data_IF_209713572101
#
_entry.id   IF_209713572101
#
_cell.length_a   1.000
_cell.length_b   1.000
_cell.length_c   1.000
_cell.angle_alpha   90.00
_cell.angle_beta   90.00
_cell.angle_gamma   90.00
#
_symmetry.space_group_name_H-M   'P 1'
#
loop_
_entity.id
_entity.type
_entity.pdbx_description
1 polymer ?
#
# COMPACT_ATOMS: atom_id res chain seq x y z
N UNK A 1 -28.80 -16.45 -1.55
CA UNK A 1 -29.23 -14.84 -1.27
C UNK A 1 -30.07 -14.45 -0.17
N UNK A 2 -29.68 -13.22 0.56
CA UNK A 2 -29.49 -13.43 1.62
C UNK A 2 -30.63 -11.75 1.10
N UNK A 3 -31.74 -11.71 1.03
CA UNK A 3 -32.53 -9.96 0.98
C UNK A 3 -32.65 -9.50 2.50
N UNK A 4 -32.17 -8.33 2.32
CA UNK A 4 -32.10 -7.62 3.28
C UNK A 4 -33.41 -6.98 3.01
N UNK A 5 -34.29 -6.41 4.17
CA UNK A 5 -35.48 -5.58 4.29
C UNK A 5 -35.00 -4.64 4.04
N UNK A 6 -36.14 -3.67 3.68
CA UNK A 6 -35.58 -1.77 3.25
C UNK A 6 -35.67 -1.31 4.69
N UNK A 7 -36.10 -1.85 5.86
CA UNK A 7 -35.78 -1.74 7.23
C UNK A 7 -33.96 -1.68 7.82
N UNK A 8 -33.33 -2.75 6.97
CA UNK A 8 -31.98 -3.21 7.28
C UNK A 8 -31.16 -2.10 6.31
N UNK A 9 -31.86 -1.96 5.55
CA UNK A 9 -31.40 -1.21 4.67
C UNK A 9 -30.59 0.93 5.36
N UNK A 10 -32.18 1.03 6.02
CA UNK A 10 -32.22 2.40 6.13
C UNK A 10 -31.20 2.16 7.80
N UNK A 11 -31.48 1.23 9.00
CA UNK A 11 -30.84 1.08 9.54
C UNK A 11 -29.40 1.16 9.36
N UNK A 12 -28.49 0.72 8.31
CA UNK A 12 -27.21 1.11 7.85
C UNK A 12 -26.89 2.46 7.32
N UNK A 13 -27.83 2.99 6.87
CA UNK A 13 -27.72 4.51 6.05
C UNK A 13 -27.85 5.75 7.61
N UNK A 14 -28.37 5.10 8.59
CA UNK A 14 -28.83 6.43 9.67
C UNK A 14 -27.26 6.40 10.53
N UNK A 15 -26.16 5.71 10.36
CA UNK A 15 -24.70 5.96 11.22
C UNK A 15 -23.88 6.09 9.71
N UNK A 16 -23.93 6.20 8.63
CA UNK A 16 -22.62 6.80 7.85
C UNK A 16 -22.38 7.95 8.34
N UNK A 17 -21.08 8.36 8.91
CA UNK A 17 -20.59 9.51 9.39
C UNK A 17 -20.15 9.80 8.22
N UNK A 18 -20.18 11.11 7.34
CA UNK A 18 -19.28 11.82 6.50
C UNK A 18 -17.60 11.65 6.88
N UNK A 19 -17.42 9.89 6.29
CA UNK A 19 -15.84 9.85 6.74
C UNK A 19 -15.31 11.44 5.32
N UNK A 20 -14.38 11.91 6.53
CA UNK A 20 -13.54 12.95 5.31
C UNK A 20 -12.70 12.42 3.41
N UNK A 21 -12.85 12.53 2.63
CA UNK A 21 -12.07 12.47 1.54
C UNK A 21 -10.75 12.89 1.33
N UNK A 22 -9.65 12.00 1.27
CA UNK A 22 -8.09 12.02 0.97
C UNK A 22 -8.01 12.26 -0.39
N UNK A 23 -7.36 13.26 -1.24
CA UNK A 23 -7.00 13.46 -2.61
C UNK A 23 -5.68 12.41 -2.53
N UNK A 24 -5.40 11.79 -3.26
CA UNK A 24 -4.35 11.71 -4.43
C UNK A 24 -4.35 12.20 -5.45
N UNK A 25 -3.25 12.84 -5.86
CA UNK A 25 -3.63 13.12 -7.29
C UNK A 25 -4.84 14.05 -7.99
N UNK A 26 -5.11 13.68 -9.00
CA UNK A 26 -6.51 13.96 -9.37
C UNK A 26 -8.25 12.64 -8.64
N UNK A 27 -7.70 11.91 -7.56
CA UNK A 27 -8.65 11.31 -7.39
C UNK A 27 -9.28 11.46 -5.90
N UNK A 28 -10.60 11.68 -5.24
CA UNK A 28 -10.80 11.98 -4.51
C UNK A 28 -10.78 10.07 -3.76
N UNK A 29 -10.38 10.27 -2.51
CA UNK A 29 -10.44 8.01 -2.32
C UNK A 29 -11.40 8.83 -0.75
N UNK A 30 -12.43 7.93 -0.42
CA UNK A 30 -13.52 8.27 0.51
C UNK A 30 -14.55 7.60 0.49
N UNK A 31 -15.94 7.97 1.31
CA UNK A 31 -16.98 7.86 1.42
C UNK A 31 -18.04 8.62 0.01
N UNK A 32 -18.13 8.27 -1.03
CA UNK A 32 -19.27 8.33 -2.38
C UNK A 32 -18.44 8.81 -3.30
N UNK A 33 -16.89 7.89 -3.25
CA UNK A 33 -16.02 7.74 -4.08
C UNK A 33 -16.30 6.27 -4.79
N UNK A 34 -15.58 6.47 -6.06
CA UNK A 34 -15.40 5.46 -6.69
C UNK A 34 -14.40 4.57 -5.98
N UNK A 35 -14.00 3.14 -5.94
CA UNK A 35 -12.76 2.39 -5.76
C UNK A 35 -11.24 2.94 -6.10
N UNK A 36 -10.48 3.15 -5.27
CA UNK A 36 -9.28 3.43 -5.96
C UNK A 36 -8.66 2.17 -6.26
N UNK A 37 -8.14 1.80 -7.09
CA UNK A 37 -7.53 0.59 -7.26
C UNK A 37 -6.03 0.78 -7.42
N UNK A 38 -5.25 0.21 -6.89
CA UNK A 38 -3.86 0.34 -6.79
C UNK A 38 -3.26 -0.90 -7.57
N UNK A 39 -2.61 -1.24 -8.47
CA UNK A 39 -1.89 -2.49 -8.92
C UNK A 39 -0.52 -2.69 -7.85
N UNK A 40 -0.44 -3.60 -7.29
CA UNK A 40 0.98 -3.76 -6.32
C UNK A 40 1.92 -4.84 -7.17
N UNK A 41 2.81 -3.82 -8.19
CA UNK A 41 4.17 -4.13 -8.78
C UNK A 41 5.04 -5.03 -7.84
N UNK A 42 4.83 -3.76 -6.39
CA UNK A 42 6.27 -4.37 -5.73
C UNK A 42 7.79 -4.35 -6.02
N UNK A 43 7.89 -5.83 -6.16
CA UNK A 43 9.39 -6.33 -7.20
C UNK A 43 8.99 -7.62 -7.75
N UNK A 44 7.78 -7.76 -8.36
CA UNK A 44 7.52 -8.41 -8.99
C UNK A 44 8.15 -8.17 -10.56
N UNK A 45 9.14 -6.88 -10.63
CA UNK A 45 9.57 -6.76 -12.11
C UNK A 45 11.17 -7.71 -12.03
N UNK A 46 11.28 -8.27 -11.00
CA UNK A 46 12.63 -8.96 -10.85
C UNK A 46 14.01 -8.19 -11.55
N UNK A 47 14.09 -7.17 -10.99
CA UNK A 47 14.87 -6.17 -11.33
C UNK A 47 15.20 -6.16 -12.45
N UNK A 48 14.28 -5.87 -13.43
CA UNK A 48 14.28 -5.66 -14.79
C UNK A 48 13.18 -4.64 -15.55
N UNK A 49 13.62 -3.21 -15.65
CA UNK A 49 13.03 -2.54 -15.80
C UNK A 49 11.91 -2.41 -17.09
N UNK A 50 12.06 -3.34 -17.86
CA UNK A 50 11.19 -3.23 -18.40
C UNK A 50 9.64 -4.36 -18.53
N UNK A 51 10.14 -5.52 -17.40
CA UNK A 51 9.24 -6.27 -16.79
C UNK A 51 8.45 -4.88 -15.94
N UNK A 52 8.96 -4.01 -15.45
CA UNK A 52 8.08 -3.10 -14.26
C UNK A 52 7.38 -2.43 -15.24
N UNK A 53 7.71 -1.96 -16.38
CA UNK A 53 6.48 -1.10 -17.77
C UNK A 53 5.92 -2.09 -18.49
N UNK A 54 5.66 -3.10 -18.58
CA UNK A 54 4.92 -4.23 -18.96
C UNK A 54 4.03 -4.49 -17.88
N UNK A 55 3.94 -4.67 -16.74
CA UNK A 55 3.21 -4.44 -15.39
C UNK A 55 2.34 -3.29 -15.33
N UNK A 56 2.86 -1.84 -15.35
CA UNK A 56 2.46 -0.52 -15.61
C UNK A 56 1.24 -0.83 -17.02
N UNK A 57 1.22 -1.61 -18.00
CA UNK A 57 0.34 -1.43 -19.26
C UNK A 57 -0.70 -2.33 -18.70
N UNK A 58 -0.21 -3.65 -18.34
CA UNK A 58 -1.17 -4.40 -17.35
C UNK A 58 -2.09 -3.95 -16.58
N UNK A 59 -1.22 -2.75 -15.83
CA UNK A 59 -2.39 -2.08 -14.74
C UNK A 59 -3.49 -1.02 -15.35
N UNK A 60 -2.92 -0.36 -16.39
CA UNK A 60 -3.73 0.36 -17.17
C UNK A 60 -4.88 -0.35 -18.10
N UNK A 61 -4.35 -1.00 -18.27
CA UNK A 61 -5.32 -1.75 -19.19
C UNK A 61 -6.32 -2.55 -18.12
N UNK A 62 -5.84 -2.94 -16.99
CA UNK A 62 -7.38 -3.29 -15.99
C UNK A 62 -7.91 -2.25 -15.32
N UNK A 63 -7.65 -1.11 -15.99
CA UNK A 63 -8.25 0.33 -15.25
C UNK A 63 -7.92 0.61 -13.62
N UNK A 64 -6.82 0.46 -13.36
CA UNK A 64 -6.26 0.95 -12.29
C UNK A 64 -5.75 2.26 -12.61
N UNK A 65 -6.13 3.25 -11.09
CA UNK A 65 -5.65 4.70 -10.87
C UNK A 65 -4.05 4.65 -10.87
N UNK A 66 -3.71 3.72 -9.90
CA UNK A 66 -1.80 3.69 -9.95
C UNK A 66 -1.55 2.38 -9.61
N UNK A 67 -0.13 2.50 -9.95
CA UNK A 67 1.17 1.37 -9.29
C UNK A 67 1.71 1.59 -8.57
N UNK A 68 2.01 0.82 -7.51
CA UNK A 68 2.93 1.01 -6.33
C UNK A 68 4.43 0.04 -6.52
N UNK A 69 5.31 0.61 -6.03
CA UNK A 69 6.36 -0.15 -6.03
C UNK A 69 7.06 -0.20 -4.47
N UNK A 70 8.26 -0.46 -4.50
CA UNK A 70 8.67 -0.60 -3.36
C UNK A 70 9.96 -0.37 -3.59
N UNK A 71 10.66 0.72 -2.21
CA UNK A 71 11.70 1.28 -2.03
C UNK A 71 12.63 0.99 -0.78
N UNK A 72 14.01 0.36 -0.74
CA UNK A 72 14.73 0.04 0.18
C UNK A 72 16.18 0.91 0.05
N UNK A 73 16.89 1.09 1.53
CA UNK A 73 18.20 1.06 1.01
C UNK A 73 18.34 -0.26 1.94
N UNK A 74 19.07 -1.36 1.03
CA UNK A 74 19.48 -2.88 1.58
C UNK A 74 19.68 -2.88 3.06
N UNK A 75 21.20 -1.95 2.80
CA UNK A 75 21.97 -2.13 4.10
C UNK A 75 21.30 -1.60 5.14
N UNK A 76 20.51 -0.61 5.47
CA UNK A 76 19.73 -0.03 6.38
C UNK A 76 18.78 -1.16 6.90
N UNK A 77 17.75 -1.44 5.94
CA UNK A 77 16.48 -2.43 6.07
C UNK A 77 17.17 -3.84 6.14
N UNK A 78 18.30 -4.41 6.30
CA UNK A 78 18.67 -5.80 6.21
C UNK A 78 19.50 -5.53 7.73
N UNK A 79 19.68 -6.93 8.30
CA UNK A 79 21.09 -7.12 9.31
C UNK A 79 22.13 -7.61 8.30
N UNK A 80 23.53 -7.40 8.67
CA UNK A 80 24.42 -8.41 8.00
C UNK A 80 24.37 -9.73 7.95
N UNK A 81 23.95 -10.17 8.85
CA UNK A 81 23.56 -11.93 8.74
C UNK A 81 22.57 -12.15 7.94
N UNK A 82 21.37 -11.55 8.13
CA UNK A 82 20.40 -11.86 6.76
C UNK A 82 20.82 -11.30 5.65
N UNK A 83 21.66 -10.42 5.37
CA UNK A 83 22.43 -10.39 4.20
C UNK A 83 23.32 -11.25 3.43
N UNK A 84 24.08 -12.41 4.31
CA UNK A 84 24.96 -12.89 4.22
C UNK A 84 24.58 -14.07 4.21
N UNK A 85 22.97 -13.93 4.76
CA UNK A 85 22.16 -16.08 4.58
C UNK A 85 23.03 -16.07 3.31
N UNK A 86 22.89 -17.79 3.28
CA UNK A 86 23.08 -18.33 1.33
C UNK A 86 21.39 -18.23 1.21
N UNK A 87 21.79 -17.83 -0.15
CA UNK A 87 20.55 -18.27 -1.23
C UNK A 87 20.65 -17.94 -2.56
N UNK A 88 20.73 -19.15 -3.12
CA UNK A 88 20.93 -18.69 -4.29
C UNK A 88 19.45 -18.19 -5.25
N UNK A 89 20.17 -17.66 -6.49
CA UNK A 89 18.85 -16.75 -6.94
C UNK A 89 19.85 -15.84 -8.13
N UNK A 90 19.03 -15.67 -9.00
CA UNK A 90 19.32 -15.00 -10.36
C UNK A 90 20.63 -14.17 -10.38
N UNK A 91 20.65 -13.33 -8.97
CA UNK A 91 21.68 -12.31 -8.67
C UNK A 91 22.94 -12.45 -7.87
N UNK A 92 23.16 -14.08 -7.56
CA UNK A 92 24.05 -14.40 -6.91
C UNK A 92 23.93 -15.21 -5.49
N UNK A 93 24.48 -15.70 -4.84
CA UNK A 93 24.51 -16.60 -3.71
C UNK A 93 24.02 -16.28 -2.55
N UNK A 94 23.67 -14.96 -2.09
CA UNK A 94 22.97 -14.16 -0.69
C UNK A 94 22.06 -13.92 -1.20
N UNK A 95 21.30 -13.80 0.10
CA UNK A 95 20.01 -13.02 0.44
C UNK A 95 20.24 -11.47 0.03
N UNK A 96 21.52 -10.89 -0.10
CA UNK A 96 21.93 -9.88 0.16
C UNK A 96 22.19 -9.56 -1.58
N UNK A 97 22.67 -10.43 -1.78
CA UNK A 97 22.57 -10.78 -3.83
C UNK A 97 20.89 -10.32 -4.48
N UNK A 98 20.46 -11.26 -3.85
CA UNK A 98 18.43 -10.54 -4.41
C UNK A 98 18.48 -9.73 -3.86
N UNK A 99 18.56 -9.33 -2.74
CA UNK A 99 18.16 -7.71 -2.34
C UNK A 99 18.25 -6.73 -2.88
N UNK A 100 19.59 -6.89 -3.44
CA UNK A 100 20.32 -5.71 -4.16
C UNK A 100 20.05 -5.44 -5.61
N UNK A 101 19.51 -6.67 -6.32
CA UNK A 101 19.19 -7.10 -7.98
C UNK A 101 17.63 -6.91 -7.98
N UNK A 102 16.92 -6.66 -6.66
CA UNK A 102 15.81 -6.32 -7.09
C UNK A 102 15.24 -4.63 -6.87
N UNK A 103 16.33 -3.81 -6.21
CA UNK A 103 16.23 -2.82 -5.76
C UNK A 103 16.84 -1.87 -7.06
N UNK A 104 15.59 -1.05 -7.73
CA UNK A 104 15.81 -0.31 -8.94
C UNK A 104 16.90 1.41 -8.65
N UNK A 105 17.48 1.72 -9.06
CA UNK A 105 18.47 2.72 -8.43
C UNK A 105 16.92 3.99 -9.02
N UNK A 106 17.94 5.35 -9.68
CA UNK A 106 17.33 6.14 -10.46
C UNK A 106 17.11 6.12 -11.66
N UNK A 107 17.83 6.00 -12.53
CA UNK A 107 17.66 5.90 -13.85
C UNK A 107 16.82 5.37 -14.24
N UNK A 108 16.20 3.88 -13.49
CA UNK A 108 15.57 2.97 -13.42
C UNK A 108 13.62 3.44 -13.17
N UNK A 109 14.01 4.61 -11.89
CA UNK A 109 12.63 5.24 -11.60
C UNK A 109 12.25 6.41 -12.47
N UNK A 110 13.36 7.34 -13.24
CA UNK A 110 13.05 8.22 -14.25
C UNK A 110 12.55 8.01 -15.35
N UNK A 111 12.73 6.25 -15.77
CA UNK A 111 12.05 5.92 -16.75
C UNK A 111 10.31 5.12 -16.47
N UNK A 112 10.16 5.25 -15.02
CA UNK A 112 8.95 4.33 -14.65
C UNK A 112 8.05 5.46 -14.58
N UNK A 113 9.05 6.85 -14.02
CA UNK A 113 8.47 8.18 -13.60
C UNK A 113 7.58 8.46 -15.33
N UNK A 114 8.37 8.82 -16.34
CA UNK A 114 8.05 9.33 -17.23
C UNK A 114 6.79 8.62 -18.34
N UNK A 115 7.36 6.88 -17.76
CA UNK A 115 6.21 6.24 -18.53
C UNK A 115 4.96 6.36 -17.84
N UNK A 116 4.63 5.98 -16.45
CA UNK A 116 3.34 6.38 -16.16
C UNK A 116 2.96 7.86 -16.13
N UNK A 117 3.59 9.28 -16.93
CA UNK A 117 3.09 10.55 -16.69
C UNK A 117 2.66 9.88 -18.66
N UNK A 118 3.19 9.80 -19.52
CA UNK A 118 2.69 9.15 -20.64
C UNK A 118 1.51 8.56 -20.10
N UNK A 119 1.28 7.45 -19.82
CA UNK A 119 0.48 6.37 -19.72
C UNK A 119 -0.90 6.81 -18.48
N UNK A 120 -0.31 8.30 -18.35
CA UNK A 120 -1.83 8.99 -17.56
C UNK A 120 -2.24 7.64 -16.19
N UNK A 121 -0.90 7.13 -15.88
CA UNK A 121 -1.69 6.61 -14.47
C UNK A 121 -0.82 6.92 -13.66
N UNK A 122 -0.85 7.49 -12.08
CA UNK A 122 -0.13 7.47 -11.06
C UNK A 122 0.73 6.36 -10.59
N UNK A 123 1.72 6.84 -9.59
CA UNK A 123 2.63 5.64 -9.61
C UNK A 123 3.10 6.72 -7.69
N UNK A 124 3.47 5.51 -7.09
CA UNK A 124 4.31 5.75 -5.55
C UNK A 124 4.71 4.20 -5.06
N UNK A 125 5.40 4.65 -3.93
CA UNK A 125 6.15 3.92 -3.20
C UNK A 125 5.66 3.12 -2.19
N UNK A 126 6.15 2.10 -1.27
CA UNK A 126 6.46 1.81 0.18
C UNK A 126 8.00 2.12 0.24
N UNK A 127 7.90 3.15 1.01
CA UNK A 127 9.73 3.18 1.92
C UNK A 127 9.63 2.34 2.79
N UNK A 128 10.87 1.90 2.89
CA UNK A 128 10.93 0.95 3.93
C UNK A 128 11.89 1.79 5.21
N UNK A 129 12.56 2.71 5.04
CA UNK A 129 13.79 3.59 5.67
C UNK A 129 13.64 4.61 5.41
N UNK A 130 14.21 5.77 5.74
CA UNK A 130 14.15 7.37 5.56
C UNK A 130 14.97 7.80 4.50
N UNK A 131 16.36 6.98 3.78
CA UNK A 131 16.63 7.39 2.45
C UNK A 131 15.72 7.13 1.73
N UNK A 132 15.30 5.83 1.96
CA UNK A 132 14.16 5.83 0.32
C UNK A 132 13.08 6.60 0.52
N UNK A 133 12.89 7.30 1.41
CA UNK A 133 11.73 8.48 1.32
C UNK A 133 12.04 9.47 0.43
N UNK A 134 13.24 10.07 1.15
CA UNK A 134 13.81 11.64 0.41
C UNK A 134 14.69 10.94 -0.91
N UNK A 135 14.89 9.42 -0.99
CA UNK A 135 14.63 9.19 -2.60
C UNK A 135 13.86 9.38 -3.52
N UNK A 136 12.50 8.82 -3.24
CA UNK A 136 11.07 8.96 -3.70
C UNK A 136 10.89 10.11 -4.02
N UNK A 137 11.16 11.27 -3.06
CA UNK A 137 10.62 12.71 -2.87
C UNK A 137 11.07 13.63 -4.05
N UNK A 138 11.99 12.84 -5.12
CA UNK A 138 12.68 13.37 -5.79
C UNK A 138 12.25 13.54 -6.95
N UNK A 139 10.72 12.52 -6.83
CA UNK A 139 9.77 12.25 -8.44
C UNK A 139 8.81 13.23 -7.94
N UNK A 140 8.36 13.73 -6.72
CA UNK A 140 7.14 14.34 -6.20
C UNK A 140 5.52 13.63 -6.26
N UNK A 141 5.92 11.78 -5.72
CA UNK A 141 4.81 11.27 -5.64
C UNK A 141 3.58 11.47 -5.28
N UNK A 142 2.43 11.22 -5.55
CA UNK A 142 1.22 11.90 -4.93
C UNK A 142 0.85 11.31 -3.54
N UNK A 143 1.44 10.44 -3.38
CA UNK A 143 1.28 9.97 -1.75
C UNK A 143 2.55 8.64 -1.51
N UNK A 144 2.03 8.10 -0.08
CA UNK A 144 3.44 7.37 0.47
C UNK A 144 2.45 5.98 1.00
N UNK A 145 2.97 4.87 0.75
CA UNK A 145 2.49 3.72 1.36
C UNK A 145 3.41 3.15 2.42
N UNK A 146 2.90 2.89 3.53
CA UNK A 146 3.62 2.65 4.94
C UNK A 146 3.29 0.75 4.71
N UNK A 147 3.67 0.04 4.63
CA UNK A 147 3.72 -1.74 4.88
C UNK A 147 3.76 -2.23 5.76
N UNK A 148 3.27 -3.26 6.31
CA UNK A 148 2.44 -3.40 7.97
C UNK A 148 3.95 -3.62 8.31
N UNK A 149 4.56 -3.85 8.40
CA UNK A 149 5.96 -4.26 8.38
C UNK A 149 6.84 -3.10 9.06
N UNK A 150 6.16 -1.99 8.89
CA UNK A 150 6.82 -0.65 8.91
C UNK A 150 5.96 -0.05 9.49
N UNK A 151 4.67 -0.58 10.12
CA UNK A 151 4.00 0.13 10.89
C UNK A 151 4.23 0.87 12.41
N UNK A 152 4.93 -0.04 12.84
CA UNK A 152 5.76 0.25 14.43
C UNK A 152 6.68 0.98 14.57
N UNK A 153 7.37 1.35 13.37
CA UNK A 153 8.73 2.07 12.86
C UNK A 153 8.53 3.62 12.98
N UNK A 154 8.50 4.33 14.32
CA UNK A 154 8.23 5.69 14.70
C UNK A 154 9.13 6.53 14.35
N UNK A 155 10.23 6.62 14.11
CA UNK A 155 11.06 7.42 12.87
C UNK A 155 10.30 7.10 11.36
N UNK A 156 10.27 6.29 10.85
CA UNK A 156 10.16 6.55 9.79
C UNK A 156 8.75 7.37 9.44
N UNK A 157 7.58 6.93 10.31
CA UNK A 157 6.25 7.63 10.25
C UNK A 157 6.45 8.12 10.50
N UNK A 158 7.06 9.90 11.45
CA UNK A 158 7.97 11.04 11.72
C UNK A 158 8.41 11.39 10.42
N UNK A 159 9.20 10.64 9.69
CA UNK A 159 9.11 11.16 8.09
C UNK A 159 8.64 11.20 7.36
N UNK A 160 7.54 10.14 7.10
CA UNK A 160 6.70 10.13 6.11
C UNK A 160 5.29 11.40 6.51
N UNK A 161 5.06 11.95 7.36
CA UNK A 161 4.81 12.70 8.20
C UNK A 161 5.06 14.16 8.07
N UNK A 162 6.21 14.59 8.09
CA UNK A 162 7.16 15.65 7.58
C UNK A 162 6.69 15.84 6.00
N UNK A 163 7.16 15.00 5.08
CA UNK A 163 6.39 15.24 3.91
C UNK A 163 5.39 15.83 3.79
N UNK A 164 4.21 15.92 3.82
CA UNK A 164 2.86 16.89 4.36
C UNK A 164 1.75 15.66 3.12
N UNK A 165 2.22 14.59 2.57
CA UNK A 165 1.36 14.04 1.59
C UNK A 165 0.88 13.08 2.09
N UNK A 166 -0.74 12.65 1.36
CA UNK A 166 -1.39 11.31 2.03
C UNK A 166 -0.59 10.56 1.96
N UNK A 167 -1.18 9.55 3.00
CA UNK A 167 -0.39 8.76 3.07
C UNK A 167 -1.29 7.26 3.49
N UNK A 168 -1.26 5.97 2.62
CA UNK A 168 -2.18 5.12 2.33
C UNK A 168 -1.00 3.79 3.87
N UNK A 169 -2.17 3.33 4.74
CA UNK A 169 -1.01 2.63 6.09
C UNK A 169 -2.02 1.31 6.09
N UNK A 170 -0.74 0.12 5.62
CA UNK A 170 -1.30 -0.93 5.92
C UNK A 170 -1.30 -1.27 7.22
N UNK A 171 -2.39 -2.30 7.82
CA UNK A 171 -2.45 -2.67 9.43
C UNK A 171 -2.09 -3.91 10.13
N UNK A 172 -2.04 -4.71 8.61
CA UNK A 172 -1.33 -6.37 8.83
C UNK A 172 -0.30 -6.14 10.43
N UNK A 173 -0.52 -7.88 10.75
CA UNK A 173 0.53 -7.93 12.37
C UNK A 173 0.40 -6.74 13.19
N UNK A 174 -0.50 -6.30 13.56
CA UNK A 174 -0.47 -4.83 14.14
C UNK A 174 -1.59 -5.51 15.83
N UNK A 175 -1.30 -4.86 16.29
CA UNK A 175 -2.80 -4.83 17.23
C UNK A 175 -2.71 -3.53 17.60
N UNK A 176 -4.44 -3.17 17.83
CA UNK A 176 -4.83 -2.16 17.52
C UNK A 176 -4.23 -0.76 18.72
N UNK A 177 -3.68 -1.01 19.77
CA UNK A 177 -2.48 -0.48 19.99
C UNK A 177 -1.57 0.43 19.12
N UNK A 178 -0.89 -0.44 18.62
CA UNK A 178 0.42 -0.40 17.76
C UNK A 178 -0.61 0.49 16.91
N UNK A 179 -1.50 0.07 15.99
CA UNK A 179 -2.27 1.08 15.05
C UNK A 179 -2.69 2.88 15.27
N UNK A 180 -3.05 2.61 17.12
CA UNK A 180 -3.50 3.71 17.65
C UNK A 180 -2.30 4.84 17.51
N UNK A 181 -1.11 4.33 18.16
CA UNK A 181 0.27 4.51 18.35
C UNK A 181 0.67 5.39 16.93
N UNK A 182 0.65 4.42 15.68
CA UNK A 182 1.11 5.09 14.77
C UNK A 182 0.18 6.11 13.88
N UNK A 183 -1.03 6.16 14.19
CA UNK A 183 -2.24 7.49 13.86
C UNK A 183 -2.08 8.61 14.89
N UNK A 184 -1.58 7.98 15.50
CA UNK A 184 -1.04 9.54 16.26
C UNK A 184 -0.09 10.47 15.66
N UNK A 185 0.74 9.90 15.18
CA UNK A 185 2.44 10.51 14.85
C UNK A 185 1.38 11.15 13.37
N UNK A 186 0.83 10.15 12.73
CA UNK A 186 0.45 10.40 11.44
C UNK A 186 -0.59 11.67 11.11
N UNK A 187 -0.84 12.66 9.77
CA UNK A 187 -1.94 13.50 10.12
C UNK A 187 -2.98 12.99 9.57
N UNK A 188 -4.19 12.71 10.30
CA UNK A 188 -5.04 11.75 10.03
C UNK A 188 -6.26 12.18 9.29
N UNK A 189 -5.80 14.18 8.25
CA UNK A 189 -6.30 14.52 7.56
C UNK A 189 -6.18 13.89 5.98
N UNK A 190 -4.92 13.15 6.03
CA UNK A 190 -4.90 12.88 4.91
C UNK A 190 -4.17 11.22 4.97
N UNK A 191 -4.72 10.66 6.07
CA UNK A 191 -4.42 9.04 6.11
C UNK A 191 -5.50 7.97 5.70
N UNK A 192 -5.49 7.24 5.27
CA UNK A 192 -6.17 6.05 4.59
C UNK A 192 -5.42 4.73 5.46
N UNK A 193 -6.16 4.08 5.86
CA UNK A 193 -5.75 3.03 5.95
C UNK A 193 -6.34 1.24 5.25
N UNK A 194 -5.57 0.35 5.17
CA UNK A 194 -5.98 -0.95 4.80
C UNK A 194 -6.02 -1.79 5.84
N UNK A 195 -7.05 -2.37 5.93
CA UNK A 195 -7.23 -3.83 6.79
C UNK A 195 -6.36 -4.86 5.87
N UNK A 196 -5.47 -5.31 6.32
CA UNK A 196 -4.27 -6.01 6.03
C UNK A 196 -4.22 -7.64 6.96
N UNK A 197 -4.09 -8.91 6.06
CA UNK A 197 -4.03 -10.28 6.75
C UNK A 197 -2.30 -10.36 5.67
N UNK A 198 -1.08 -10.01 6.90
CA UNK A 198 -0.07 -10.09 6.69
C UNK A 198 0.67 -12.05 6.26
N UNK A 199 -0.07 -12.90 5.94
CA UNK A 199 0.10 -14.14 5.63
C UNK A 199 0.73 -14.16 4.31
N UNK A 200 1.32 -15.16 3.63
CA UNK A 200 1.41 -15.28 1.79
C UNK A 200 1.30 -16.86 1.66
N UNK A 201 0.38 -17.00 1.07
CA UNK A 201 -0.95 -16.39 0.86
C UNK A 201 -2.25 -16.33 2.33
N UNK A 202 -2.74 -15.49 1.81
CA UNK A 202 -3.64 -15.66 3.36
C UNK A 202 -5.02 -16.89 3.15
N UNK A 203 -5.33 -17.30 4.40
CA UNK A 203 -6.55 -18.37 4.14
C UNK A 203 -7.40 -17.46 4.41
N UNK A 204 -8.57 -18.14 3.63
CA UNK A 204 -9.75 -17.54 4.00
C UNK A 204 -10.24 -17.25 5.44
N UNK A 205 -10.44 -18.24 5.99
CA UNK A 205 -11.26 -18.01 7.41
C UNK A 205 -10.08 -16.94 8.35
N UNK A 206 -9.12 -16.25 8.02
CA UNK A 206 -7.70 -15.91 8.46
C UNK A 206 -8.49 -14.14 7.99
N UNK A 207 -8.80 -14.13 6.85
CA UNK A 207 -9.57 -12.94 6.41
C UNK A 207 -9.58 -11.50 6.84
N UNK A 208 -10.88 -11.59 7.67
CA UNK A 208 -11.82 -11.05 8.77
C UNK A 208 -12.26 -9.48 7.86
N UNK A 209 -12.72 -9.60 7.15
CA UNK A 209 -13.20 -8.49 6.25
C UNK A 209 -13.92 -7.21 6.99
N UNK A 210 -14.46 -7.62 7.76
CA UNK A 210 -15.40 -6.70 9.02
C UNK A 210 -14.81 -6.25 9.71
N UNK A 211 -13.27 -6.04 9.84
CA UNK A 211 -12.02 -4.89 9.93
C UNK A 211 -12.31 -3.92 9.20
N UNK A 212 -12.52 -3.65 8.35
CA UNK A 212 -13.08 -2.23 7.32
C UNK A 212 -13.69 -1.79 7.99
N UNK A 213 -14.87 -2.07 8.46
CA UNK A 213 -15.79 -1.51 9.04
C UNK A 213 -15.00 -0.72 10.21
N UNK A 214 -14.75 -2.27 11.36
CA UNK A 214 -14.47 -1.60 12.77
C UNK A 214 -13.07 -0.43 12.66
N UNK A 215 -11.87 -0.65 11.55
CA UNK A 215 -10.86 0.23 11.49
C UNK A 215 -12.20 2.33 10.81
N UNK A 216 -12.72 1.96 10.33
CA UNK A 216 -13.48 3.00 9.74
C UNK A 216 -14.02 3.48 10.74
N UNK A 217 -14.57 2.91 11.57
CA UNK A 217 -15.61 3.82 12.89
C UNK A 217 -15.05 3.99 13.84
N UNK A 218 -13.24 3.72 14.08
CA UNK A 218 -12.46 4.12 15.17
C UNK A 218 -11.82 5.00 14.79
N UNK A 219 -11.38 5.32 13.82
CA UNK A 219 -10.27 6.45 13.04
C UNK A 219 -10.73 7.42 12.07
N UNK A 220 -11.91 7.48 11.53
CA UNK A 220 -12.55 8.03 11.10
C UNK A 220 -11.95 8.59 9.88
N UNK A 221 -11.04 8.02 9.34
CA UNK A 221 -10.70 7.97 7.59
C UNK A 221 -10.75 7.02 6.89
N UNK A 222 -11.25 7.33 5.79
CA UNK A 222 -10.76 6.36 4.20
C UNK A 222 -10.50 4.69 4.95
N UNK A 223 -10.87 3.72 4.78
CA UNK A 223 -10.53 2.62 4.90
C UNK A 223 -10.82 1.96 3.89
N UNK A 224 -9.84 1.14 3.19
CA UNK A 224 -9.60 -0.25 2.33
C UNK A 224 -8.74 -1.25 2.55
N UNK A 225 -8.26 -2.23 1.78
CA UNK A 225 -8.55 -3.64 1.54
C UNK A 225 -6.49 -4.16 1.16
N UNK A 226 -5.81 -4.30 1.85
CA UNK A 226 -4.72 -4.87 0.80
C UNK A 226 -4.28 -6.38 1.21
N UNK A 227 -4.99 -7.38 0.29
CA UNK A 227 -5.06 -8.59 -0.14
C UNK A 227 -4.08 -9.64 -0.13
N UNK A 228 -3.39 -10.58 0.71
CA UNK A 228 -2.53 -11.67 0.07
C UNK A 228 -3.11 -13.04 0.15
N UNK A 229 -4.35 -13.23 -0.62
CA UNK A 229 -5.07 -13.92 -1.16
C UNK A 229 -5.26 -14.13 -2.35
N UNK A 230 -4.98 -16.19 -2.34
CA UNK A 230 -5.42 -16.50 -4.28
C UNK A 230 -6.37 -16.13 -4.66
N UNK A 231 -7.10 -15.66 -5.62
CA UNK A 231 -8.47 -15.16 -6.61
C UNK A 231 -8.95 -14.38 -6.14
N UNK A 232 -10.12 -13.56 -6.56
CA UNK A 232 -10.79 -12.58 -6.78
C UNK A 232 -12.08 -11.75 -5.56
N UNK A 233 -12.52 -13.13 -5.45
CA UNK A 233 -13.69 -12.93 -4.76
C UNK A 233 -13.11 -12.13 -3.62
N UNK A 234 -12.29 -12.17 -2.76
CA UNK A 234 -12.66 -11.63 -1.67
C UNK A 234 -12.11 -9.85 -1.85
N UNK A 235 -11.36 -9.48 -2.43
CA UNK A 235 -11.37 -8.55 -3.21
C UNK A 235 -12.62 -7.61 -3.56
N UNK A 236 -13.37 -8.24 -4.55
CA UNK A 236 -14.90 -7.82 -4.57
C UNK A 236 -15.16 -7.69 -3.48
N UNK A 237 -15.82 -8.64 -2.42
CA UNK A 237 -16.23 -7.97 -0.99
C UNK A 237 -15.76 -7.15 -0.27
N UNK A 238 -14.32 -7.02 -0.36
CA UNK A 238 -13.84 -5.96 0.38
C UNK A 238 -14.23 -4.23 -0.50
N UNK A 239 -14.50 -4.07 -1.43
CA UNK A 239 -14.70 -3.09 -2.17
C UNK A 239 -16.61 -2.91 -2.26
N UNK A 240 -17.31 -3.53 -1.71
CA UNK A 240 -18.49 -4.00 -1.55
C UNK A 240 -19.06 -3.32 -0.01
N UNK A 241 -18.32 -3.44 0.67
CA UNK A 241 -18.22 -3.32 2.60
C UNK A 241 -18.49 -1.35 2.69
#
# INVERSE_FOLDING_TARGET
>A
MLILSEYQVESLKGNIRTMRNVNIGKYSVGSGSPCFFVAEIGINHNGDVQTALDLIDAAVSAGCQAVKFQKRTVELVYSKEDLMRPRSNPFGETNGDLKRGLEFGYEEYVRIDEYCKEKSILWFASCWDEDAVDFIEQFNPPCYKIASACLTHDELLLKHAKTKRPIIMSTGMSTMEQIRQAVSILDKENLILLHTTSTYPTRVEDLNLKMILTLSELFECPVGYSGHEVGLQTSVAAATL
#
